data_IF_207107917676
#
_entry.id   IF_207107917676
#
_cell.length_a   1.000
_cell.length_b   1.000
_cell.length_c   1.000
_cell.angle_alpha   90.00
_cell.angle_beta   90.00
_cell.angle_gamma   90.00
#
_symmetry.space_group_name_H-M   'P 1'
#
loop_
_entity.id
_entity.type
_entity.pdbx_description
1 polymer ?
#
# COMPACT_ATOMS: atom_id res chain seq x y z
N UNK A 1 -2.24 -5.05 -9.41
CA UNK A 1 -0.98 -4.35 -9.14
C UNK A 1 -1.80 -3.27 -7.26
N UNK A 2 -2.45 -2.87 -6.98
CA UNK A 2 -3.18 -2.49 -6.03
C UNK A 2 -3.37 -3.68 -4.73
N UNK A 3 -4.06 -4.89 -5.90
CA UNK A 3 -3.53 -6.34 -4.92
C UNK A 3 -2.34 -6.71 -4.15
N UNK A 4 -1.11 -6.60 -5.13
CA UNK A 4 0.01 -6.62 -4.37
C UNK A 4 0.56 -5.76 -3.40
N UNK A 5 -0.14 -4.54 -3.50
CA UNK A 5 0.74 -3.48 -2.75
C UNK A 5 -0.64 -3.52 -1.44
N UNK A 6 -1.75 -4.69 -1.80
CA UNK A 6 -2.26 -4.49 -0.10
C UNK A 6 -2.00 -5.67 0.13
N UNK A 7 -1.69 -6.67 -0.22
CA UNK A 7 -0.82 -7.65 0.53
C UNK A 7 0.77 -7.65 0.87
N UNK A 8 1.30 -6.56 0.28
CA UNK A 8 2.56 -6.43 1.31
C UNK A 8 2.14 -5.45 2.44
N UNK A 9 1.27 -4.94 2.01
CA UNK A 9 1.08 -3.76 3.72
C UNK A 9 0.39 -4.83 4.71
N UNK A 10 -0.36 -5.80 4.43
CA UNK A 10 -1.28 -6.12 5.48
C UNK A 10 0.49 -7.23 5.64
N UNK A 11 1.49 -7.82 5.17
CA UNK A 11 2.73 -8.87 5.88
C UNK A 11 3.44 -7.63 6.18
N UNK A 12 3.66 -6.40 5.67
CA UNK A 12 4.36 -5.41 6.29
C UNK A 12 3.88 -5.37 7.76
N UNK A 13 3.01 -5.03 8.08
CA UNK A 13 2.20 -4.87 9.48
C UNK A 13 1.50 -6.24 10.06
N UNK A 14 1.62 -7.22 9.58
CA UNK A 14 2.08 -8.45 10.87
C UNK A 14 3.81 -8.88 11.23
N UNK A 15 4.42 -8.39 9.98
CA UNK A 15 5.79 -8.33 10.38
C UNK A 15 6.21 -7.22 11.54
N UNK A 16 5.77 -6.17 11.28
CA UNK A 16 6.00 -5.88 12.74
C UNK A 16 5.39 -5.96 13.80
N UNK A 17 4.08 -6.47 13.65
CA UNK A 17 3.21 -7.04 15.32
C UNK A 17 3.88 -8.62 15.57
N UNK A 18 5.02 -9.16 14.67
CA UNK A 18 5.68 -10.51 15.17
C UNK A 18 7.57 -9.71 15.41
N UNK A 19 7.17 -8.68 15.21
CA UNK A 19 8.84 -8.04 15.42
C UNK A 19 9.86 -8.90 14.72
N UNK A 20 9.18 -9.14 13.22
CA UNK A 20 9.94 -9.52 12.34
C UNK A 20 10.61 -8.57 11.43
N UNK A 21 12.11 -7.95 11.98
CA UNK A 21 13.07 -7.30 11.38
C UNK A 21 13.10 -7.47 9.84
N UNK A 22 13.55 -8.46 9.59
CA UNK A 22 13.21 -9.10 7.88
C UNK A 22 12.29 -8.95 7.18
N UNK A 23 11.18 -9.03 7.81
CA UNK A 23 10.05 -9.17 7.07
C UNK A 23 9.38 -8.05 6.97
N UNK A 24 9.45 -6.80 7.61
CA UNK A 24 9.45 -5.63 7.84
C UNK A 24 10.41 -4.94 6.49
N UNK A 25 11.30 -4.70 6.72
CA UNK A 25 12.65 -4.65 5.66
C UNK A 25 12.33 -4.86 3.80
N UNK A 26 12.10 -6.11 3.59
CA UNK A 26 11.78 -6.86 2.21
C UNK A 26 10.55 -6.36 2.11
N UNK A 27 9.42 -6.17 2.76
CA UNK A 27 8.03 -5.57 2.35
C UNK A 27 8.02 -3.86 2.40
N UNK A 28 9.04 -3.21 2.84
CA UNK A 28 8.92 -1.95 2.64
C UNK A 28 9.95 -1.78 1.59
N UNK A 29 10.57 -2.47 0.96
CA UNK A 29 11.47 -2.02 0.16
C UNK A 29 10.71 -2.27 -1.13
N UNK A 30 9.53 -4.09 -1.19
CA UNK A 30 8.68 -4.00 -2.34
C UNK A 30 7.43 -3.00 -2.40
N UNK A 31 7.00 -2.50 -1.27
CA UNK A 31 6.24 -1.34 -1.75
C UNK A 31 6.77 -0.13 -1.95
N UNK A 32 8.10 0.20 -1.74
CA UNK A 32 9.27 1.19 -2.46
C UNK A 32 8.72 0.93 -4.27
N UNK A 33 9.50 -0.33 -4.63
CA UNK A 33 9.17 -0.74 -5.86
C UNK A 33 7.77 -0.79 -6.43
N UNK A 34 6.78 -1.37 -5.57
CA UNK A 34 5.35 -1.23 -6.12
C UNK A 34 4.77 0.59 -6.54
N UNK A 35 5.29 0.95 -5.70
CA UNK A 35 4.47 2.61 -5.61
C UNK A 35 5.44 3.33 -6.56
N UNK A 36 6.81 3.02 -6.85
CA UNK A 36 7.25 3.92 -7.94
C UNK A 36 6.42 3.23 -9.24
N UNK A 37 6.48 1.68 -9.82
CA UNK A 37 5.97 1.44 -10.78
C UNK A 37 4.61 2.38 -10.86
N UNK A 38 3.91 1.76 -9.82
CA UNK A 38 2.44 2.50 -9.53
C UNK A 38 1.99 4.02 -10.17
N UNK A 39 3.14 4.60 -10.24
CA UNK A 39 3.00 6.54 -10.54
C UNK A 39 3.05 6.42 -11.86
N UNK A 40 3.85 5.91 -13.03
CA UNK A 40 3.54 5.55 -13.96
C UNK A 40 2.24 5.07 -14.58
N UNK A 41 1.46 4.14 -13.95
CA UNK A 41 0.65 3.19 -14.60
C UNK A 41 -0.99 3.45 -13.73
N UNK A 42 -1.68 4.78 -13.50
CA UNK A 42 -2.37 5.02 -13.06
C UNK A 42 -2.74 4.42 -11.63
N UNK A 43 -1.64 4.35 -10.65
CA UNK A 43 -2.31 4.30 -9.38
C UNK A 43 -3.24 5.43 -8.52
N UNK A 44 -3.81 5.19 -7.81
CA UNK A 44 -4.61 6.36 -6.98
C UNK A 44 -3.59 7.34 -6.68
N UNK A 45 -3.55 8.43 -6.49
CA UNK A 45 -2.73 9.33 -6.12
C UNK A 45 -2.78 9.64 -4.39
N UNK A 46 -4.00 9.67 -3.94
CA UNK A 46 -4.24 9.11 -2.84
C UNK A 46 -3.49 8.35 -1.96
N UNK A 47 -3.48 7.25 -2.50
CA UNK A 47 -2.90 5.84 -2.09
C UNK A 47 -1.05 6.04 -2.51
N UNK A 48 -0.89 6.75 -3.52
CA UNK A 48 0.38 7.24 -3.71
C UNK A 48 1.02 7.57 -2.84
N UNK A 49 -0.02 8.65 -2.33
CA UNK A 49 0.57 9.70 -0.84
C UNK A 49 0.16 9.06 0.21
N UNK A 50 -0.22 7.99 1.13
CA UNK A 50 -0.03 7.23 2.09
C UNK A 50 1.04 6.13 1.65
N UNK A 51 1.41 5.67 0.83
CA UNK A 51 2.26 5.07 0.65
C UNK A 51 4.02 5.60 0.97
N UNK A 52 4.21 7.03 0.71
CA UNK A 52 5.03 8.22 0.75
C UNK A 52 5.39 8.43 1.48
N UNK A 53 4.28 8.88 2.74
CA UNK A 53 3.90 9.53 3.98
C UNK A 53 4.31 7.75 5.17
N UNK A 54 4.81 6.74 4.67
CA UNK A 54 4.49 5.55 5.60
C UNK A 54 3.74 5.34 6.24
N UNK A 55 2.30 5.71 5.48
CA UNK A 55 0.85 6.18 6.46
C UNK A 55 0.25 3.99 6.05
N UNK A 56 1.05 3.32 6.50
CA UNK A 56 1.06 2.18 5.88
C UNK A 56 -0.39 1.63 6.31
N UNK A 57 -0.95 2.30 7.39
CA UNK A 57 -2.26 1.45 7.86
C UNK A 57 -3.16 2.04 6.80
N UNK A 58 -3.21 3.48 6.66
CA UNK A 58 -3.99 3.93 6.14
C UNK A 58 -4.40 3.76 4.67
N UNK A 59 -3.47 2.93 3.98
CA UNK A 59 -3.40 2.55 2.87
C UNK A 59 -3.74 1.51 2.63
N UNK A 60 -3.37 0.32 3.65
CA UNK A 60 -4.49 -0.86 4.10
C UNK A 60 -5.72 -0.61 3.94
N UNK A 61 -6.56 0.59 4.95
CA UNK A 61 -8.05 1.21 4.88
C UNK A 61 -8.04 1.25 3.63
N UNK A 62 -7.38 2.30 2.92
CA UNK A 62 -8.19 2.89 1.22
C UNK A 62 -8.41 1.75 0.47
N UNK A 63 -7.32 0.76 0.82
CA UNK A 63 -7.74 -0.55 -0.16
C UNK A 63 -8.47 -1.90 0.31
N UNK A 64 -8.59 -1.42 1.78
CA UNK A 64 -9.79 -2.73 2.45
C UNK A 64 -11.21 -1.79 2.45
N UNK A 65 -11.40 -0.70 2.42
CA UNK A 65 -12.68 -0.12 2.63
C UNK A 65 -13.27 0.78 1.22
N UNK A 66 -12.06 1.07 0.18
CA UNK A 66 -12.62 1.91 -0.59
C UNK A 66 -11.70 1.75 -2.12
N UNK A 67 -12.44 0.53 -2.95
CA UNK A 67 -12.32 1.01 -4.06
C UNK A 67 -14.25 1.32 -4.64
N UNK A 68 -14.71 1.38 -3.61
CA UNK A 68 -16.10 1.61 -3.15
C UNK A 68 -16.70 3.27 -3.90
N UNK A 69 -15.44 4.20 -3.92
CA UNK A 69 -15.72 5.41 -4.43
C UNK A 69 -14.73 6.20 -5.62
N UNK A 70 -14.59 4.60 -6.09
CA UNK A 70 -14.24 4.62 -7.38
C UNK A 70 -15.13 5.62 -8.47
N UNK A 71 -15.43 6.85 -8.16
CA UNK A 71 -16.45 7.74 -9.49
C UNK A 71 -17.36 8.63 -8.88
N UNK A 72 -17.15 9.51 -8.29
CA UNK A 72 -17.67 10.94 -8.95
C UNK A 72 -17.60 10.67 -10.44
N UNK A 73 -18.81 10.28 -10.81
CA UNK A 73 -19.17 10.68 -12.44
C UNK A 73 -20.19 9.02 -12.56
N UNK A 74 -21.33 9.14 -12.68
CA UNK A 74 -22.50 10.47 -12.35
C UNK A 74 -23.80 10.07 -12.36
#
# INVERSE_FOLDING_TARGET
>A
METEIKEALAALLTGIKQADARAVSENTARLDDLTARGRGAGLHPQLVHFLENRSYAKALMFLGGDAAERGAGR
#
